data_IF_078373111562
#
_entry.id   IF_078373111562
#
_cell.length_a   1.000
_cell.length_b   1.000
_cell.length_c   1.000
_cell.angle_alpha   90.00
_cell.angle_beta   90.00
_cell.angle_gamma   90.00
#
_symmetry.space_group_name_H-M   'P 1'
#
loop_
_entity.id
_entity.type
_entity.pdbx_description
1 polymer ?
#
# COMPACT_ATOMS: atom_id res chain seq x y z
N UNK A 1 -6.19 2.48 35.31
CA UNK A 1 -6.18 1.41 34.09
C UNK A 1 -5.82 2.81 32.68
N UNK A 2 -4.78 2.27 31.60
CA UNK A 2 -4.75 3.54 30.83
C UNK A 2 -5.58 2.73 29.43
N UNK A 3 -6.41 3.59 29.03
CA UNK A 3 -7.11 3.60 27.73
C UNK A 3 -6.40 3.46 26.25
N UNK A 4 -6.47 2.04 25.67
CA UNK A 4 -5.82 2.49 24.28
C UNK A 4 -6.12 4.06 23.67
N UNK A 5 -5.39 4.65 22.90
CA UNK A 5 -5.88 6.02 22.05
C UNK A 5 -6.84 5.52 21.09
N UNK A 6 -6.13 4.19 20.19
CA UNK A 6 -6.78 3.77 19.29
C UNK A 6 -8.26 3.31 19.03
N UNK A 7 -8.41 2.14 20.11
CA UNK A 7 -9.45 1.45 20.38
C UNK A 7 -10.47 2.00 21.39
N UNK A 8 -9.76 2.41 22.33
CA UNK A 8 -10.73 3.62 24.05
C UNK A 8 -10.98 2.25 24.62
N UNK A 9 -10.14 0.73 24.49
CA UNK A 9 -10.44 -0.72 25.57
C UNK A 9 -9.15 -0.26 26.53
N UNK A 10 -9.51 -0.67 27.82
CA UNK A 10 -8.41 -0.90 29.27
C UNK A 10 -7.21 -2.01 28.43
N UNK A 11 -6.15 -1.50 28.58
CA UNK A 11 -5.11 -2.76 28.60
C UNK A 11 -4.15 -2.39 29.43
N UNK A 12 -3.48 -3.52 29.60
CA UNK A 12 -2.33 -3.48 30.72
C UNK A 12 -0.82 -3.01 30.39
N UNK A 13 -0.33 -2.41 30.94
CA UNK A 13 0.76 -1.50 30.39
C UNK A 13 2.03 -2.04 29.96
N UNK A 14 2.56 -3.43 30.42
CA UNK A 14 3.55 -4.21 30.10
C UNK A 14 3.49 -4.68 28.38
N UNK A 15 2.95 -4.38 27.75
CA UNK A 15 3.08 -4.53 26.42
C UNK A 15 3.06 -3.37 25.14
N UNK A 16 4.13 -2.78 24.61
CA UNK A 16 3.98 -1.64 23.85
C UNK A 16 2.46 -1.85 22.99
N UNK A 17 2.01 -2.56 22.89
CA UNK A 17 1.08 -2.66 21.76
C UNK A 17 -0.11 -3.19 22.33
N UNK A 18 -0.97 -2.39 21.91
CA UNK A 18 -2.75 -3.00 22.33
C UNK A 18 -2.89 -3.98 21.92
N UNK A 19 -3.13 -5.30 22.40
CA UNK A 19 -2.79 -6.63 21.55
C UNK A 19 -4.56 -7.25 21.67
N UNK A 20 -5.52 -5.79 21.78
CA UNK A 20 -7.18 -6.25 21.91
C UNK A 20 -7.55 -5.48 20.76
N UNK A 21 -6.82 -4.70 19.90
CA UNK A 21 -7.19 -3.26 19.10
C UNK A 21 -7.99 -4.62 17.90
N UNK A 22 -8.22 -4.75 17.00
CA UNK A 22 -8.67 -5.63 15.67
C UNK A 22 -7.67 -4.49 14.95
N UNK A 23 -6.44 -5.32 14.65
CA UNK A 23 -5.66 -4.81 13.32
C UNK A 23 -6.61 -3.79 11.96
N UNK A 24 -6.49 -2.63 12.79
CA UNK A 24 -6.98 -1.38 11.91
C UNK A 24 -6.23 -1.82 10.47
N UNK A 25 -5.94 -3.15 9.76
CA UNK A 25 -5.53 -2.98 7.98
C UNK A 25 -6.95 -2.38 7.51
N UNK A 26 -7.49 -0.88 7.87
CA UNK A 26 -8.41 -0.19 6.97
C UNK A 26 -7.28 0.77 6.23
N UNK A 27 -7.57 0.52 4.97
CA UNK A 27 -6.62 1.23 3.87
C UNK A 27 -6.61 2.92 4.05
N UNK A 28 -5.72 3.68 4.62
CA UNK A 28 -5.40 4.61 4.90
C UNK A 28 -4.83 5.53 3.85
N UNK A 29 -5.12 6.98 4.09
CA UNK A 29 -4.42 8.17 3.22
C UNK A 29 -3.27 7.70 2.62
N UNK A 30 -1.85 7.06 4.10
CA UNK A 30 -0.58 6.77 3.31
C UNK A 30 -0.54 5.58 2.56
N UNK A 31 -1.13 4.42 2.71
CA UNK A 31 -1.88 3.24 1.35
C UNK A 31 -1.77 3.51 0.18
N UNK A 32 -2.87 4.51 0.17
CA UNK A 32 -3.28 5.27 -1.03
C UNK A 32 -2.07 5.91 -1.77
N UNK A 33 -1.39 6.42 -0.73
CA UNK A 33 0.05 7.35 -1.55
C UNK A 33 0.89 6.28 -1.85
N UNK A 34 1.21 5.30 -1.28
CA UNK A 34 1.96 4.57 -1.36
C UNK A 34 1.55 3.66 -2.69
N UNK A 35 0.19 3.00 -2.74
CA UNK A 35 -0.06 2.56 -4.42
C UNK A 35 0.41 3.35 -5.54
N UNK A 36 0.09 4.79 -5.24
CA UNK A 36 -0.06 5.35 -5.99
C UNK A 36 1.45 5.83 -6.65
N UNK A 37 2.68 6.03 -5.67
CA UNK A 37 4.12 5.82 -5.62
C UNK A 37 4.25 4.46 -6.75
N UNK A 38 4.11 3.37 -5.95
CA UNK A 38 4.21 2.18 -6.86
C UNK A 38 3.78 2.03 -8.31
N UNK A 39 2.77 2.66 -8.68
CA UNK A 39 2.29 3.17 -10.11
C UNK A 39 3.13 3.90 -10.72
N UNK A 40 3.44 4.84 -10.63
CA UNK A 40 4.40 5.89 -11.12
C UNK A 40 5.48 5.40 -11.07
N UNK A 41 6.45 4.36 -10.37
CA UNK A 41 7.30 3.71 -10.79
C UNK A 41 7.02 2.60 -11.80
N UNK A 42 6.20 2.01 -11.81
CA UNK A 42 5.96 1.17 -12.87
C UNK A 42 5.55 1.58 -14.23
N UNK A 43 4.89 2.77 -14.36
CA UNK A 43 4.74 3.38 -15.62
C UNK A 43 6.23 3.28 -16.71
N UNK A 44 7.51 3.78 -16.50
CA UNK A 44 8.46 3.31 -17.30
C UNK A 44 8.56 1.72 -17.55
N UNK A 45 8.20 0.94 -17.08
CA UNK A 45 8.52 -0.32 -17.60
C UNK A 45 7.10 -0.73 -18.51
N UNK A 46 6.27 -0.07 -18.00
CA UNK A 46 5.03 -0.28 -18.75
C UNK A 46 4.87 0.22 -20.28
N UNK A 47 5.57 1.07 -20.33
CA UNK A 47 5.87 2.23 -21.16
C UNK A 47 7.02 1.72 -22.88
N UNK A 48 7.85 0.89 -21.72
CA UNK A 48 8.91 -0.14 -22.60
C UNK A 48 8.48 -0.96 -23.27
N UNK A 49 7.56 -1.88 -22.29
CA UNK A 49 6.50 -3.01 -22.81
C UNK A 49 6.22 -2.29 -24.23
N UNK A 50 5.29 -1.29 -24.37
CA UNK A 50 4.03 -1.08 -25.00
C UNK A 50 5.06 -0.90 -26.25
N UNK A 51 6.13 0.02 -26.33
CA UNK A 51 7.15 0.40 -27.15
C UNK A 51 7.75 -0.63 -27.89
N UNK A 52 7.90 -1.23 -27.43
CA UNK A 52 8.42 -3.01 -27.81
C UNK A 52 7.48 -3.93 -28.63
N UNK A 53 6.33 -3.88 -27.94
CA UNK A 53 4.88 -3.70 -28.82
C UNK A 53 4.35 -3.93 -29.97
N UNK A 54 4.53 -1.90 -30.11
CA UNK A 54 4.01 -1.83 -31.36
C UNK A 54 5.12 -1.96 -31.97
N UNK A 55 6.88 -1.76 -31.84
CA UNK A 55 8.00 -2.42 -32.93
C UNK A 55 7.53 -3.85 -33.45
N UNK A 56 7.56 -4.30 -32.68
CA UNK A 56 7.31 -5.92 -33.31
C UNK A 56 6.18 -5.94 -34.25
N UNK A 57 4.89 -5.34 -34.10
CA UNK A 57 3.54 -5.21 -34.60
C UNK A 57 4.02 -4.49 -35.77
N UNK A 58 4.95 -3.73 -35.75
CA UNK A 58 5.20 -2.59 -37.38
C UNK A 58 6.38 -3.68 -37.74
N UNK A 59 6.95 -4.00 -37.11
CA UNK A 59 7.77 -5.13 -38.24
C UNK A 59 7.26 -6.05 -38.96
N UNK A 60 6.36 -6.86 -38.02
CA UNK A 60 5.11 -7.78 -38.71
C UNK A 60 4.57 -7.60 -39.65
N UNK A 61 4.12 -6.47 -40.01
CA UNK A 61 3.49 -5.85 -41.18
C UNK A 61 4.24 -4.95 -41.69
#
# INVERSE_FOLDING_TARGET
MILCPKCKKPYLSDKEFCPNCPPPYTWNQESWANLGCLILSLLPLAALVLFWFFLFIGFFF
#
